data_IF_851352326390
#
_entry.id   IF_851352326390
#
_cell.length_a   1.000
_cell.length_b   1.000
_cell.length_c   1.000
_cell.angle_alpha   90.00
_cell.angle_beta   90.00
_cell.angle_gamma   90.00
#
_symmetry.space_group_name_H-M   'P 1'
#
loop_
_entity.id
_entity.type
_entity.pdbx_description
1 polymer ?
#
# COMPACT_ATOMS: atom_id res chain seq x y z
N UNK A 1 8.57 36.01 -22.94
CA UNK A 1 7.29 34.96 -22.80
C UNK A 1 8.23 33.63 -22.31
N UNK A 2 7.73 33.12 -21.06
CA UNK A 2 8.18 32.12 -20.44
C UNK A 2 7.52 31.80 -19.50
N UNK A 3 6.29 31.88 -19.13
CA UNK A 3 5.47 31.80 -17.32
C UNK A 3 4.71 30.37 -17.79
N UNK A 4 5.68 29.37 -17.80
CA UNK A 4 4.56 28.00 -17.07
C UNK A 4 5.14 27.45 -15.66
N UNK A 5 4.22 28.34 -14.65
CA UNK A 5 3.97 27.99 -13.37
C UNK A 5 3.44 27.01 -13.42
N UNK A 6 4.15 25.78 -12.81
CA UNK A 6 3.42 24.23 -12.23
C UNK A 6 1.97 24.98 -11.66
N UNK A 7 0.96 24.61 -12.26
CA UNK A 7 -0.66 25.11 -11.61
C UNK A 7 -0.58 23.87 -9.71
N UNK A 8 0.38 23.78 -9.00
CA UNK A 8 0.25 23.38 -7.59
C UNK A 8 -0.05 24.63 -6.71
N UNK A 9 -1.84 24.86 -7.20
CA UNK A 9 -2.42 25.53 -6.33
C UNK A 9 -2.27 25.97 -4.80
N UNK A 10 -1.83 27.44 -4.68
CA UNK A 10 -1.60 27.41 -2.98
C UNK A 10 -2.28 27.59 -2.05
N UNK A 11 -3.59 27.74 -2.33
CA UNK A 11 -4.44 27.86 -1.26
C UNK A 11 -6.14 27.30 -1.57
N UNK A 12 -6.12 25.66 -2.25
CA UNK A 12 -6.71 24.85 -2.34
C UNK A 12 -6.11 23.47 -1.33
N UNK A 13 -6.41 23.05 -0.27
CA UNK A 13 -6.11 21.79 0.33
C UNK A 13 -6.61 21.45 -1.02
N UNK A 14 -6.04 20.03 -1.79
CA UNK A 14 -6.61 19.34 -2.73
C UNK A 14 -7.39 18.05 -1.95
N UNK A 15 -8.69 17.99 -2.76
CA UNK A 15 -9.71 17.52 -2.17
C UNK A 15 -8.81 16.11 -2.14
N UNK A 16 -8.52 15.43 -1.05
CA UNK A 16 -8.07 14.06 -0.73
C UNK A 16 -9.01 12.84 -1.10
N UNK A 17 -9.53 12.48 -2.21
CA UNK A 17 -10.52 12.18 -2.80
C UNK A 17 -9.80 10.36 -2.78
N UNK A 18 -10.33 9.40 -2.08
CA UNK A 18 -10.06 8.02 -2.26
C UNK A 18 -10.30 7.14 -3.46
N UNK A 19 -9.84 6.49 -4.25
CA UNK A 19 -10.38 5.51 -5.46
C UNK A 19 -11.81 5.12 -4.49
N UNK A 20 -12.42 4.76 -5.35
CA UNK A 20 -13.81 3.83 -5.20
C UNK A 20 -13.32 2.45 -5.09
N UNK A 21 -13.54 2.15 -3.87
CA UNK A 21 -13.84 0.85 -2.85
C UNK A 21 -14.56 -0.15 -3.87
N UNK A 22 -13.76 -1.27 -4.12
CA UNK A 22 -14.75 -2.31 -4.96
C UNK A 22 -14.55 -3.29 -3.80
N UNK A 23 -13.76 -3.76 -3.44
CA UNK A 23 -13.17 -4.68 -2.28
C UNK A 23 -12.38 -4.88 -1.44
N UNK A 24 -12.45 -5.71 -0.73
CA UNK A 24 -10.69 -5.90 0.36
C UNK A 24 -11.24 -4.40 1.38
N UNK A 25 -9.11 -4.25 1.54
CA UNK A 25 -9.33 -3.45 2.79
C UNK A 25 -9.42 -4.29 4.14
N UNK A 26 -8.92 -3.55 5.18
CA UNK A 26 -9.56 -3.96 6.81
C UNK A 26 -11.09 -3.33 6.98
N UNK A 27 -11.86 -4.40 7.60
CA UNK A 27 -12.95 -4.52 8.43
C UNK A 27 -12.81 -4.42 10.30
N UNK A 28 -13.19 -4.32 11.03
CA UNK A 28 -13.15 -4.24 12.57
C UNK A 28 -13.65 -5.98 12.76
N UNK A 29 -12.95 -6.38 13.45
CA UNK A 29 -13.44 -7.77 13.86
C UNK A 29 -13.87 -7.85 15.30
N UNK A 30 -15.30 -7.36 15.15
CA UNK A 30 -16.26 -7.29 16.18
C UNK A 30 -17.48 -8.58 15.81
N UNK A 31 -17.79 -9.26 17.05
CA UNK A 31 -19.09 -10.09 16.89
C UNK A 31 -19.97 -9.36 16.44
N UNK A 32 -21.51 -9.81 16.37
CA UNK A 32 -22.42 -8.92 15.53
C UNK A 32 -22.90 -7.42 16.81
N UNK A 33 -22.86 -8.25 18.02
CA UNK A 33 -23.47 -7.41 19.59
C UNK A 33 -22.01 -6.45 20.13
N UNK A 34 -20.89 -6.73 19.38
CA UNK A 34 -20.08 -6.12 20.01
C UNK A 34 -19.23 -6.01 20.97
N UNK A 35 -19.53 -7.14 21.99
CA UNK A 35 -19.07 -7.45 22.92
C UNK A 35 -17.80 -8.41 22.69
N UNK A 36 -17.10 -8.62 21.16
CA UNK A 36 -16.00 -9.81 21.57
C UNK A 36 -15.49 -9.73 19.91
N UNK A 37 -14.64 -10.77 19.58
CA UNK A 37 -13.95 -10.96 18.13
C UNK A 37 -15.41 -11.57 17.52
N UNK A 38 -15.28 -11.06 16.74
CA UNK A 38 -16.20 -12.53 15.44
C UNK A 38 -15.16 -13.50 14.87
N UNK A 39 -14.07 -13.28 14.65
CA UNK A 39 -12.97 -13.99 14.83
C UNK A 39 -11.75 -14.76 15.04
N UNK A 40 -11.11 -15.83 14.61
CA UNK A 40 -9.75 -15.75 15.35
C UNK A 40 -8.55 -16.40 14.26
N UNK A 41 -7.48 -15.96 14.40
CA UNK A 41 -6.54 -16.46 13.56
C UNK A 41 -6.93 -18.20 13.88
N UNK A 42 -6.45 -19.42 12.75
CA UNK A 42 -6.13 -20.55 12.89
C UNK A 42 -4.67 -20.80 14.04
N UNK A 43 -3.39 -19.65 14.22
CA UNK A 43 -2.69 -20.08 14.89
C UNK A 43 -2.96 -19.74 16.41
N UNK A 44 -4.27 -19.43 16.81
CA UNK A 44 -4.86 -18.89 18.05
C UNK A 44 -4.23 -17.39 18.49
N UNK A 45 -4.17 -17.38 19.72
CA UNK A 45 -3.58 -16.13 20.49
C UNK A 45 -2.69 -15.18 20.56
N UNK A 46 -2.50 -14.34 20.61
CA UNK A 46 -0.80 -13.54 19.91
C UNK A 46 -0.75 -13.74 18.48
N UNK A 47 -1.05 -13.91 17.80
CA UNK A 47 -0.50 -14.31 16.27
C UNK A 47 -0.54 -12.83 15.76
N UNK A 48 -0.83 -11.55 16.09
CA UNK A 48 -0.19 -10.45 15.08
C UNK A 48 -1.69 -9.60 15.47
N UNK A 49 -1.73 -8.55 14.83
CA UNK A 49 -2.55 -7.55 14.95
C UNK A 49 -3.61 -7.39 14.05
N UNK A 50 -3.88 -8.83 13.08
CA UNK A 50 -4.91 -8.31 11.40
C UNK A 50 -4.40 -10.09 11.02
N UNK A 51 -5.82 -10.47 10.92
CA UNK A 51 -5.96 -11.79 10.04
C UNK A 51 -6.89 -11.40 8.57
N UNK A 52 -5.61 -12.23 7.96
CA UNK A 52 -6.32 -12.64 6.39
C UNK A 52 -7.60 -12.57 6.35
N UNK A 53 -8.61 -12.17 5.73
CA UNK A 53 -10.23 -12.72 5.24
C UNK A 53 -10.00 -14.14 4.85
N UNK A 54 -9.43 -14.58 4.10
CA UNK A 54 -9.22 -16.10 3.26
C UNK A 54 -9.02 -17.21 4.74
N UNK A 55 -8.46 -17.17 5.69
CA UNK A 55 -7.83 -17.73 7.12
C UNK A 55 -8.53 -17.47 7.62
N UNK A 56 -9.07 -16.56 7.91
CA UNK A 56 -10.08 -16.45 9.52
C UNK A 56 -10.79 -17.37 9.99
N UNK A 57 -11.09 -17.77 11.21
CA UNK A 57 -11.90 -18.98 11.55
C UNK A 57 -12.85 -18.12 12.48
N UNK A 58 -14.18 -19.13 12.76
CA UNK A 58 -15.35 -18.64 13.67
C UNK A 58 -14.27 -18.15 15.11
N UNK A 59 -14.74 -16.93 15.70
CA UNK A 59 -13.97 -17.02 17.09
C UNK A 59 -14.75 -18.37 18.32
N UNK A 60 -13.90 -18.99 19.01
CA UNK A 60 -14.59 -19.81 20.02
C UNK A 60 -13.08 -19.46 21.25
N UNK A 61 -14.47 -19.28 22.60
CA UNK A 61 -13.24 -18.53 23.91
C UNK A 61 -12.73 -19.66 24.29
N UNK A 62 -11.15 -20.01 23.86
CA UNK A 62 -10.21 -21.35 24.54
C UNK A 62 -9.08 -20.28 25.02
N UNK A 63 -9.30 -19.31 25.19
CA UNK A 63 -8.10 -18.23 25.71
C UNK A 63 -7.69 -17.96 27.01
N UNK A 64 -6.51 -17.70 27.40
CA UNK A 64 -6.48 -16.84 29.13
C UNK A 64 -6.44 -15.41 28.95
N UNK A 65 -6.68 -14.93 30.43
CA UNK A 65 -6.73 -13.61 30.37
C UNK A 65 -5.36 -12.85 30.41
N UNK A 66 -5.21 -12.33 29.65
CA UNK A 66 -3.85 -11.70 28.61
C UNK A 66 -3.48 -11.64 27.34
N UNK A 67 -4.23 -12.80 26.66
CA UNK A 67 -4.17 -13.30 25.39
C UNK A 67 -4.63 -11.81 24.39
N UNK A 68 -3.80 -11.83 23.16
CA UNK A 68 -4.35 -11.16 22.38
C UNK A 68 -5.06 -11.50 21.20
N UNK A 69 -6.14 -11.10 20.75
CA UNK A 69 -6.82 -11.65 19.54
C UNK A 69 -6.71 -9.69 18.58
N UNK A 70 -5.98 -10.57 16.87
CA UNK A 70 -6.66 -9.55 15.99
C UNK A 70 -7.60 -8.83 16.19
N UNK A 71 -7.17 -7.25 16.15
CA UNK A 71 -8.82 -6.27 16.34
C UNK A 71 -9.20 -6.22 14.65
N UNK A 72 -8.60 -6.66 13.73
CA UNK A 72 -9.19 -6.02 12.21
C UNK A 72 -8.62 -7.79 11.11
N UNK A 73 -9.56 -7.98 10.42
CA UNK A 73 -9.62 -8.65 9.50
C UNK A 73 -9.06 -7.80 8.08
N UNK A 74 -8.34 -8.57 7.72
CA UNK A 74 -7.84 -7.65 5.83
C UNK A 74 -8.11 -8.53 4.82
N UNK A 75 -8.32 -7.79 3.54
CA UNK A 75 -8.63 -8.84 2.32
C UNK A 75 -7.45 -7.65 1.78
N UNK A 76 -6.88 -8.02 0.88
CA UNK A 76 -6.22 -7.49 -0.70
C UNK A 76 -7.05 -6.71 -1.43
N UNK A 77 -6.88 -5.43 -1.88
CA UNK A 77 -7.10 -4.47 -2.84
C UNK A 77 -7.71 -5.07 -3.60
N UNK A 78 -8.74 -4.73 -4.26
CA UNK A 78 -9.42 -5.15 -5.89
C UNK A 78 -10.05 -3.84 -6.62
N UNK A 79 -9.61 -4.01 -7.55
CA UNK A 79 -10.68 -3.28 -8.64
C UNK A 79 -9.04 -1.95 -8.76
N UNK A 80 -9.53 -0.72 -9.43
CA UNK A 80 -8.61 0.45 -9.11
C UNK A 80 -7.88 0.94 -8.36
N UNK A 81 -7.86 0.49 -6.78
CA UNK A 81 -7.29 0.81 -5.36
C UNK A 81 -6.16 -0.07 -5.50
N UNK A 82 -6.73 -1.39 -6.36
CA UNK A 82 -5.71 -2.58 -6.15
C UNK A 82 -4.42 -2.76 -7.10
N UNK A 83 -4.84 -1.90 -8.19
CA UNK A 83 -3.51 -1.99 -9.18
C UNK A 83 -2.17 -1.78 -8.91
N UNK A 84 -2.09 -1.73 -8.14
CA UNK A 84 -0.02 -1.44 -7.26
C UNK A 84 0.01 -2.44 -6.14
N UNK A 85 0.75 -3.95 -7.06
CA UNK A 85 1.57 -4.71 -6.20
C UNK A 85 2.58 -3.77 -5.83
N UNK A 86 3.03 -4.29 -4.46
CA UNK A 86 3.90 -3.94 -3.63
C UNK A 86 4.67 -5.35 -3.25
N UNK A 87 6.23 -5.17 -2.69
CA UNK A 87 6.81 -6.58 -2.29
C UNK A 87 7.65 -4.90 -0.70
N UNK A 88 7.73 -5.83 0.04
CA UNK A 88 8.35 -5.13 1.26
C UNK A 88 9.58 -6.14 2.03
N UNK A 89 10.90 -5.59 1.89
CA UNK A 89 11.56 -6.29 3.01
C UNK A 89 12.09 -5.79 3.74
N UNK A 90 12.45 -6.59 4.98
CA UNK A 90 13.45 -5.58 6.22
C UNK A 90 14.93 -6.05 6.25
N UNK A 91 15.90 -5.46 6.15
CA UNK A 91 17.25 -5.82 6.01
C UNK A 91 17.83 -4.76 6.51
N UNK A 92 19.44 -5.27 6.75
CA UNK A 92 20.27 -4.09 7.16
C UNK A 92 19.92 -2.58 7.95
N UNK A 93 19.53 -3.19 8.96
CA UNK A 93 18.61 -1.98 9.95
C UNK A 93 17.67 -0.78 9.03
N UNK A 94 17.12 -1.23 7.63
CA UNK A 94 16.04 -0.78 7.08
C UNK A 94 15.19 -1.37 6.08
N UNK A 95 14.10 -0.62 6.03
CA UNK A 95 12.70 -0.89 5.00
C UNK A 95 13.32 -0.67 3.75
N UNK A 96 13.18 -1.97 2.87
CA UNK A 96 13.09 -1.33 1.16
C UNK A 96 11.77 -2.05 0.92
N UNK A 97 10.73 -1.43 0.07
CA UNK A 97 9.57 -1.22 -0.94
C UNK A 97 9.95 -1.31 -2.04
N UNK A 98 9.51 -2.15 -2.98
CA UNK A 98 9.43 -2.06 -4.03
C UNK A 98 7.55 -1.81 -4.92
N UNK A 99 6.96 -1.39 -5.63
CA UNK A 99 6.10 -1.33 -5.87
C UNK A 99 6.30 -1.46 -7.34
N UNK A 100 5.08 -2.03 -8.27
CA UNK A 100 5.14 -2.04 -9.72
C UNK A 100 3.86 -1.26 -10.11
N UNK A 101 3.20 -0.68 -11.27
CA UNK A 101 2.23 0.10 -11.87
C UNK A 101 2.25 -0.50 -13.35
N UNK A 102 1.12 -0.24 -14.23
CA UNK A 102 0.68 -0.12 -15.53
C UNK A 102 1.27 1.36 -15.86
N UNK A 103 2.01 2.02 -16.93
CA UNK A 103 1.90 2.93 -17.31
C UNK A 103 0.69 3.83 -17.71
N UNK A 104 -0.35 3.19 -18.03
CA UNK A 104 -1.40 3.37 -18.41
C UNK A 104 -2.77 2.58 -18.38
N UNK A 105 -3.52 2.93 -16.93
CA UNK A 105 -4.00 2.10 -16.10
C UNK A 105 -5.66 2.20 -16.98
N UNK A 106 -5.99 3.46 -17.53
CA UNK A 106 -7.20 3.33 -17.77
C UNK A 106 -7.93 4.40 -17.06
N UNK A 107 -8.14 4.10 -15.77
CA UNK A 107 -8.63 5.16 -14.84
C UNK A 107 -8.97 6.49 -14.92
N UNK A 108 -9.57 6.95 -14.11
CA UNK A 108 -9.98 8.78 -14.50
C UNK A 108 -9.57 9.16 -12.90
N UNK A 109 -9.05 8.04 -12.21
CA UNK A 109 -8.09 8.46 -10.61
C UNK A 109 -6.91 8.51 -10.79
N UNK A 110 -6.44 8.08 -11.68
CA UNK A 110 -5.04 7.77 -12.20
C UNK A 110 -3.93 8.60 -12.93
N UNK A 111 -3.41 8.51 -12.17
CA UNK A 111 -2.15 9.66 -13.46
C UNK A 111 -1.76 8.74 -14.79
N UNK A 112 -1.94 9.13 -15.56
CA UNK A 112 -1.93 8.09 -17.16
C UNK A 112 -0.35 8.88 -17.79
N UNK A 113 0.55 7.89 -16.91
CA UNK A 113 2.05 8.36 -18.51
C UNK A 113 1.93 7.78 -19.30
N UNK A 114 1.29 8.27 -20.47
CA UNK A 114 1.09 8.11 -22.03
C UNK A 114 1.98 9.11 -22.41
N UNK A 115 2.69 9.96 -21.93
CA UNK A 115 3.74 10.45 -22.59
C UNK A 115 4.89 10.65 -21.60
N UNK A 116 5.95 10.05 -22.29
CA UNK A 116 7.05 9.89 -21.43
C UNK A 116 8.17 10.98 -21.58
N UNK A 117 8.19 11.79 -22.47
CA UNK A 117 8.61 12.71 -22.94
C UNK A 117 8.67 13.96 -21.29
N UNK A 118 7.32 13.77 -20.59
CA UNK A 118 6.92 14.71 -19.78
C UNK A 118 7.63 14.29 -18.18
N UNK A 119 7.91 15.17 -17.43
CA UNK A 119 8.16 14.86 -15.90
C UNK A 119 6.53 14.88 -15.19
N UNK A 120 6.13 13.90 -14.59
CA UNK A 120 5.65 13.91 -13.63
C UNK A 120 5.87 13.65 -12.35
N UNK A 121 5.34 14.24 -11.17
CA UNK A 121 5.61 14.87 -10.23
C UNK A 121 4.79 13.57 -9.19
N UNK A 122 5.52 13.34 -7.88
CA UNK A 122 4.94 12.43 -6.88
C UNK A 122 5.65 13.09 -5.36
N UNK A 123 5.18 12.69 -4.75
CA UNK A 123 5.61 13.27 -3.06
C UNK A 123 5.45 11.75 -1.99
N UNK A 124 6.49 11.35 -1.46
CA UNK A 124 6.50 10.24 -0.43
C UNK A 124 6.47 10.80 0.98
N UNK A 125 5.83 9.79 2.10
CA UNK A 125 5.34 10.24 3.38
C UNK A 125 5.37 8.53 3.70
N UNK A 126 6.39 8.83 4.78
CA UNK A 126 6.97 7.49 5.65
C UNK A 126 6.13 7.45 6.95
N UNK A 127 5.46 6.63 7.49
CA UNK A 127 4.15 6.40 8.18
C UNK A 127 5.36 5.04 9.20
N UNK A 128 6.18 5.33 10.49
CA UNK A 128 6.90 4.59 10.82
C UNK A 128 6.05 4.17 12.52
N UNK A 129 5.37 3.74 12.53
CA UNK A 129 4.27 3.42 13.70
C UNK A 129 3.55 4.42 13.81
N UNK A 130 3.62 5.11 13.04
CA UNK A 130 3.01 6.88 13.86
C UNK A 130 1.53 7.35 12.89
N UNK A 131 0.43 7.36 13.80
CA UNK A 131 -0.74 7.65 12.92
C UNK A 131 -0.42 9.14 12.73
N UNK A 132 -0.05 10.06 13.50
CA UNK A 132 -0.30 11.71 13.48
C UNK A 132 0.66 11.94 12.84
N UNK A 133 1.96 12.16 12.98
CA UNK A 133 3.05 12.38 12.90
C UNK A 133 4.33 11.49 11.88
N UNK A 134 3.88 11.93 11.11
CA UNK A 134 4.52 11.05 9.57
C UNK A 134 5.28 12.04 9.24
N UNK A 135 6.80 11.51 8.77
CA UNK A 135 7.53 11.99 7.59
C UNK A 135 7.55 12.46 6.33
N UNK A 136 7.81 13.29 5.62
CA UNK A 136 6.85 13.57 4.22
C UNK A 136 7.79 14.67 3.79
N UNK A 137 8.04 14.39 2.33
CA UNK A 137 8.83 15.30 1.53
C UNK A 137 7.84 16.42 1.74
N UNK A 138 8.93 18.28 1.49
CA UNK A 138 8.46 19.16 2.11
C UNK A 138 8.21 19.71 0.37
N UNK A 139 8.64 19.39 -1.08
CA UNK A 139 9.09 19.05 -2.16
C UNK A 139 8.55 18.30 -2.58
N UNK A 140 7.89 18.21 -4.28
CA UNK A 140 7.81 17.10 -4.86
C UNK A 140 9.19 16.78 -5.55
N UNK A 141 9.55 15.27 -5.84
CA UNK A 141 10.11 14.87 -6.68
C UNK A 141 9.51 14.93 -7.96
N UNK A 142 10.96 14.94 -8.83
CA UNK A 142 10.18 14.89 -10.43
C UNK A 142 10.73 13.41 -11.30
N UNK A 143 9.61 12.44 -11.37
CA UNK A 143 9.66 11.39 -12.49
C UNK A 143 10.06 11.46 -14.15
N UNK A 144 11.44 11.37 -14.22
CA UNK A 144 11.63 11.69 -15.71
C UNK A 144 11.70 10.09 -16.51
N UNK A 145 10.65 9.53 -17.30
CA UNK A 145 11.31 8.82 -17.90
C UNK A 145 12.43 8.97 -19.39
N UNK A 146 13.20 7.93 -19.24
CA UNK A 146 14.25 7.93 -20.23
C UNK A 146 14.95 6.10 -20.08
N UNK A 147 15.34 6.06 -21.51
CA UNK A 147 15.53 4.99 -22.29
C UNK A 147 16.91 4.69 -21.18
N UNK A 148 16.18 3.58 -20.70
CA UNK A 148 17.24 2.43 -19.92
C UNK A 148 18.87 2.39 -20.58
N UNK A 149 20.23 3.21 -20.42
CA UNK A 149 21.06 2.30 -21.12
C UNK A 149 21.24 1.10 -21.46
N UNK A 150 21.73 0.40 -21.70
CA UNK A 150 21.70 -1.09 -22.45
C UNK A 150 22.62 -1.60 -21.95
N UNK A 151 23.44 -1.06 -20.65
CA UNK A 151 24.60 -1.81 -20.27
C UNK A 151 24.74 -2.25 -18.92
N UNK A 152 23.17 -2.14 -18.15
CA UNK A 152 23.07 -3.27 -16.89
C UNK A 152 22.33 -4.20 -16.64
N UNK A 153 23.21 -5.46 -16.93
CA UNK A 153 22.38 -6.77 -16.49
C UNK A 153 22.00 -6.36 -14.89
N UNK A 154 20.71 -6.61 -14.77
CA UNK A 154 20.17 -6.70 -13.23
C UNK A 154 18.83 -7.24 -13.62
N UNK A 155 19.14 -8.45 -12.75
CA UNK A 155 17.98 -9.79 -13.02
C UNK A 155 16.41 -9.17 -12.98
N UNK A 156 16.55 -9.89 -13.89
CA UNK A 156 14.78 -9.81 -14.88
C UNK A 156 13.97 -9.65 -14.02
N UNK A 157 12.76 -9.48 -14.26
CA UNK A 157 11.33 -9.53 -13.23
C UNK A 157 11.21 -11.09 -13.49
N UNK A 158 11.94 -11.68 -13.83
CA UNK A 158 11.50 -13.53 -13.45
C UNK A 158 12.87 -13.65 -12.62
N UNK A 159 13.99 -13.22 -12.38
CA UNK A 159 14.59 -13.62 -11.19
C UNK A 159 14.31 -12.84 -10.09
N UNK A 160 13.45 -11.99 -9.83
CA UNK A 160 13.16 -11.00 -8.37
C UNK A 160 11.88 -11.75 -8.58
N UNK A 161 10.80 -12.77 -9.27
CA UNK A 161 9.54 -13.03 -8.70
C UNK A 161 10.06 -14.83 -8.20
N UNK A 162 11.80 -15.67 -8.75
CA UNK A 162 12.16 -16.82 -8.33
C UNK A 162 12.51 -16.72 -7.06
N UNK A 163 13.30 -15.28 -6.68
CA UNK A 163 13.60 -15.11 -5.03
C UNK A 163 12.47 -14.61 -4.28
N UNK A 164 11.40 -14.59 -4.54
CA UNK A 164 9.95 -13.96 -4.03
C UNK A 164 9.34 -15.69 -3.21
N UNK A 165 9.94 -16.28 -3.96
CA UNK A 165 9.17 -17.81 -4.14
C UNK A 165 9.69 -18.36 -3.40
N UNK A 166 10.62 -18.14 -2.59
CA UNK A 166 11.58 -19.25 -1.64
C UNK A 166 11.43 -18.89 -0.10
#
# INVERSE_FOLDING_TARGET
MLSRASNWSRNTWPPRHSDPKTAGWYADNFNADKTGPGFMSPAGANSGYWIMDSEKVPFVDTFSPGDEIAGIVVAPLVGDRGDLPAVTQYGDGGWTMEFSRKLVTGSDKDVQFSDLSQAYYFGVAIFDNAQVRHSFQTSAAALKFSQRPTAVAQSSWGEVKQLMNQ
#
